data_IF_208159568311
#
_entry.id   IF_208159568311
#
_cell.length_a   1.000
_cell.length_b   1.000
_cell.length_c   1.000
_cell.angle_alpha   90.00
_cell.angle_beta   90.00
_cell.angle_gamma   90.00
#
_symmetry.space_group_name_H-M   'P 1'
#
loop_
_entity.id
_entity.type
_entity.pdbx_description
1 polymer ?
#
# COMPACT_ATOMS: atom_id res chain seq x y z
N UNK A 1 -14.31 7.96 16.79
CA UNK A 1 -14.35 8.89 15.82
C UNK A 1 -13.25 8.16 14.96
N UNK A 2 -13.66 7.25 13.60
CA UNK A 2 -13.06 6.63 12.53
C UNK A 2 -12.15 7.72 12.25
N UNK A 3 -11.10 7.62 12.10
CA UNK A 3 -9.69 8.28 10.92
C UNK A 3 -9.59 7.87 9.68
N UNK A 4 -10.19 6.69 9.30
CA UNK A 4 -9.50 6.02 7.86
C UNK A 4 -10.75 6.96 7.00
N UNK A 5 -10.13 6.89 5.87
CA UNK A 5 -10.57 7.15 4.15
C UNK A 5 -10.31 6.05 3.20
N UNK A 6 -11.67 5.95 2.82
CA UNK A 6 -10.86 4.92 1.94
C UNK A 6 -11.36 5.63 0.51
N UNK A 7 -11.16 4.65 -1.07
CA UNK A 7 -11.42 5.23 -2.38
C UNK A 7 -11.60 3.98 -2.88
N UNK A 8 -12.81 3.47 -4.05
CA UNK A 8 -12.83 2.33 -4.72
C UNK A 8 -12.19 2.58 -5.98
N UNK A 9 -11.21 1.73 -6.49
CA UNK A 9 -10.63 1.52 -7.45
C UNK A 9 -11.18 0.73 -8.37
N UNK A 10 -11.20 0.99 -9.82
CA UNK A 10 -11.79 0.21 -10.88
C UNK A 10 -12.83 -0.74 -10.77
N UNK A 11 -13.55 -0.55 -9.76
CA UNK A 11 -14.71 -0.67 -9.23
C UNK A 11 -14.67 -2.38 -8.66
N UNK A 12 -13.39 -2.65 -8.35
CA UNK A 12 -12.64 -3.65 -7.28
C UNK A 12 -12.41 -4.07 -6.74
N UNK A 13 -11.18 -2.96 -6.18
CA UNK A 13 -10.29 -2.24 -5.03
C UNK A 13 -10.62 -1.45 -4.11
N UNK A 14 -10.91 -1.89 -3.16
CA UNK A 14 -11.59 -0.67 -2.20
C UNK A 14 -10.11 -0.64 -1.14
N UNK A 15 -9.46 0.77 -1.09
CA UNK A 15 -7.98 1.28 -1.08
C UNK A 15 -8.90 2.11 0.22
N UNK A 16 -8.15 1.22 1.55
CA UNK A 16 -8.19 2.16 2.94
C UNK A 16 -7.29 2.62 3.51
N UNK A 17 -7.03 3.98 3.88
CA UNK A 17 -5.79 4.45 4.42
C UNK A 17 -6.07 5.04 6.13
N UNK A 18 -5.07 4.28 6.88
CA UNK A 18 -5.10 4.81 8.19
C UNK A 18 -6.14 4.04 9.49
N UNK A 19 -6.44 4.62 9.80
CA UNK A 19 -7.63 4.27 11.26
C UNK A 19 -7.11 4.03 12.50
N UNK A 20 -7.94 3.74 13.26
CA UNK A 20 -7.57 3.89 14.69
C UNK A 20 -7.93 2.34 15.40
N UNK A 21 -6.89 1.89 15.89
CA UNK A 21 -7.16 0.21 16.19
C UNK A 21 -7.64 0.78 17.85
N UNK A 22 -6.96 1.78 18.02
CA UNK A 22 -7.46 1.96 19.95
C UNK A 22 -6.85 3.68 20.00
N UNK A 23 -7.09 4.27 21.34
CA UNK A 23 -6.83 5.67 21.60
C UNK A 23 -5.76 6.37 21.14
N UNK A 24 -5.02 5.16 21.04
CA UNK A 24 -3.01 5.84 21.40
C UNK A 24 -2.48 4.93 19.81
N UNK A 25 -3.11 3.95 19.30
CA UNK A 25 -2.71 4.04 17.99
C UNK A 25 -3.00 4.34 16.61
N UNK A 26 -2.45 4.90 15.91
CA UNK A 26 -2.57 5.42 14.76
C UNK A 26 -1.77 4.81 13.97
N UNK A 27 -2.76 4.34 12.04
CA UNK A 27 -1.79 3.38 11.83
C UNK A 27 -1.62 4.25 10.24
N UNK A 28 0.00 4.54 9.82
CA UNK A 28 -0.30 4.93 8.47
C UNK A 28 -0.01 4.07 7.30
N UNK A 29 -0.82 2.39 7.86
CA UNK A 29 -1.31 1.17 7.29
C UNK A 29 -1.98 1.40 5.80
N UNK A 30 -2.02 0.87 4.83
CA UNK A 30 -2.47 1.21 3.65
C UNK A 30 -3.38 -0.26 3.61
N UNK A 31 -4.57 -0.62 3.61
CA UNK A 31 -4.89 -2.06 3.25
C UNK A 31 -5.97 -1.85 2.02
N UNK A 32 -5.79 -2.92 1.29
CA UNK A 32 -6.86 -3.00 -0.13
C UNK A 32 -7.49 -4.67 0.26
N UNK A 33 -9.21 -4.50 0.18
CA UNK A 33 -9.66 -5.16 -0.42
C UNK A 33 -10.24 -5.37 -1.69
N UNK A 34 -10.12 -6.74 -2.24
CA UNK A 34 -10.48 -7.15 -3.49
C UNK A 34 -11.92 -7.37 -3.28
N UNK A 35 -12.89 -7.14 -3.83
CA UNK A 35 -13.82 -7.24 -4.14
C UNK A 35 -14.29 -8.56 -4.99
N UNK A 36 -13.52 -8.96 -5.23
CA UNK A 36 -13.44 -10.45 -6.49
C UNK A 36 -12.93 -11.44 -5.78
N UNK A 37 -12.04 -11.47 -5.03
CA UNK A 37 -10.80 -12.48 -3.84
C UNK A 37 -12.19 -11.96 -2.38
N UNK A 38 -12.77 -11.23 -2.21
CA UNK A 38 -13.12 -10.89 -0.74
C UNK A 38 -12.00 -11.51 0.16
N UNK A 39 -10.66 -10.62 -0.37
CA UNK A 39 -9.53 -11.00 0.70
C UNK A 39 -8.83 -9.43 0.87
N UNK A 40 -8.67 -9.14 2.50
CA UNK A 40 -7.82 -8.26 2.32
C UNK A 40 -6.52 -8.35 1.85
N UNK A 41 -5.46 -7.50 1.86
CA UNK A 41 -4.21 -7.01 1.14
C UNK A 41 -3.59 -6.22 1.54
N UNK A 42 -2.33 -5.79 2.57
CA UNK A 42 -1.53 -5.28 3.33
C UNK A 42 -0.92 -4.73 1.95
N UNK A 43 -0.93 -3.10 1.66
CA UNK A 43 -0.07 -3.03 0.59
C UNK A 43 1.28 -2.63 0.72
N UNK A 44 1.56 -2.48 2.20
CA UNK A 44 3.21 -2.60 2.57
C UNK A 44 4.12 -4.09 2.09
N UNK A 45 3.31 -5.18 2.32
CA UNK A 45 3.74 -6.36 2.34
C UNK A 45 3.88 -6.79 0.30
N UNK A 46 2.64 -6.04 -0.22
CA UNK A 46 2.01 -6.33 -1.72
C UNK A 46 3.56 -5.69 -2.29
N UNK A 47 3.66 -4.42 -1.52
CA UNK A 47 5.14 -3.62 -2.45
C UNK A 47 6.51 -3.90 -2.16
N UNK A 48 6.57 -4.85 -0.82
CA UNK A 48 7.58 -6.12 -0.73
C UNK A 48 7.82 -7.00 -1.59
N UNK A 49 6.80 -7.57 -1.44
CA UNK A 49 6.48 -9.10 -2.79
C UNK A 49 6.67 -8.74 -4.07
N UNK A 50 6.42 -7.23 -4.51
CA UNK A 50 6.43 -6.29 -6.00
C UNK A 50 7.91 -6.59 -6.03
N UNK A 51 8.63 -5.28 -5.30
CA UNK A 51 10.00 -5.33 -5.35
C UNK A 51 10.75 -6.66 -5.37
N UNK A 52 10.70 -7.89 -4.63
CA UNK A 52 11.38 -9.03 -4.51
C UNK A 52 11.29 -9.42 -6.12
N UNK A 53 9.87 -9.28 -6.65
CA UNK A 53 9.71 -10.35 -7.84
C UNK A 53 10.69 -9.12 -9.22
N UNK A 54 10.41 -8.20 -8.88
CA UNK A 54 11.37 -7.47 -9.99
C UNK A 54 12.95 -7.40 -9.77
N UNK A 55 13.50 -7.96 -8.79
CA UNK A 55 14.81 -7.73 -8.30
C UNK A 55 15.20 -9.18 -8.66
N UNK A 56 14.10 -10.48 -8.81
CA UNK A 56 14.71 -11.55 -9.11
C UNK A 56 14.60 -11.84 -10.75
N UNK A 57 13.19 -11.05 -10.87
CA UNK A 57 13.39 -10.67 -12.66
C UNK A 57 14.96 -10.73 -13.01
N UNK A 58 15.80 -9.51 -12.91
CA UNK A 58 16.31 -8.31 -12.81
C UNK A 58 17.77 -9.24 -12.80
N UNK A 59 18.01 -9.95 -11.71
CA UNK A 59 19.08 -11.30 -11.53
C UNK A 59 18.87 -12.22 -12.65
N UNK A 60 17.79 -12.39 -13.52
CA UNK A 60 17.99 -13.65 -14.51
C UNK A 60 17.47 -14.60 -14.07
N UNK A 61 16.60 -15.17 -13.21
CA UNK A 61 16.10 -16.17 -12.28
C UNK A 61 17.51 -16.79 -11.75
N UNK A 62 18.69 -16.25 -11.48
CA UNK A 62 19.91 -16.61 -10.93
C UNK A 62 19.69 -17.33 -9.18
N UNK A 63 20.10 -17.98 -8.70
CA UNK A 63 20.42 -18.22 -7.22
C UNK A 63 20.83 -16.78 -6.65
N UNK A 64 20.82 -15.25 -6.41
CA UNK A 64 21.52 -14.58 -6.10
C UNK A 64 21.00 -14.00 -5.10
N UNK A 65 21.15 -13.70 -3.83
CA UNK A 65 21.02 -12.67 -2.95
C UNK A 65 20.45 -11.56 -3.03
N UNK A 66 19.28 -11.58 -3.15
CA UNK A 66 18.57 -10.31 -3.80
C UNK A 66 18.06 -9.30 -2.14
N UNK A 67 18.34 -9.63 -1.21
CA UNK A 67 17.29 -9.51 -0.12
C UNK A 67 18.10 -7.74 0.42
N UNK A 68 19.11 -7.68 0.35
CA UNK A 68 19.99 -6.27 0.46
C UNK A 68 19.40 -4.93 -0.79
N UNK A 69 19.14 -5.41 -1.81
CA UNK A 69 18.34 -4.76 -3.08
C UNK A 69 16.93 -4.37 -2.93
N UNK A 70 15.75 -5.82 -2.23
CA UNK A 70 15.19 -5.39 -2.03
C UNK A 70 14.83 -4.31 -0.69
N UNK A 71 15.30 -4.91 0.60
CA UNK A 71 15.06 -3.77 1.58
C UNK A 71 15.90 -2.45 1.34
N UNK A 72 16.84 -2.15 0.15
CA UNK A 72 17.28 -0.81 -0.06
C UNK A 72 15.95 -0.05 -0.73
N UNK A 73 15.42 -1.01 -1.71
CA UNK A 73 14.72 -0.18 -2.62
C UNK A 73 13.12 0.03 -1.40
N UNK A 74 12.68 -0.80 -0.56
CA UNK A 74 12.01 -0.65 0.33
C UNK A 74 11.70 0.49 0.98
N UNK A 75 12.69 0.37 1.93
CA UNK A 75 13.09 1.69 2.46
C UNK A 75 13.27 3.08 2.00
N UNK A 76 13.57 3.05 0.66
CA UNK A 76 13.20 4.47 -0.37
C UNK A 76 11.73 5.23 -0.38
N UNK A 77 10.72 3.99 -0.22
CA UNK A 77 9.36 4.20 -0.59
C UNK A 77 8.93 5.54 0.74
N UNK A 78 8.63 6.37 0.05
CA UNK A 78 7.92 7.70 0.83
C UNK A 78 6.79 7.63 1.42
N UNK A 79 6.36 7.48 2.85
CA UNK A 79 4.56 7.49 2.41
C UNK A 79 4.56 8.47 3.97
N UNK A 80 3.27 8.37 3.98
CA UNK A 80 3.11 9.48 5.51
C UNK A 80 3.12 8.77 6.33
N UNK A 81 4.20 9.86 7.39
CA UNK A 81 3.71 9.18 8.85
C UNK A 81 1.89 9.27 9.44
N UNK A 82 2.50 8.00 10.18
CA UNK A 82 1.29 8.14 11.00
C UNK A 82 0.51 9.29 11.59
N UNK A 83 -0.87 9.34 11.04
CA UNK A 83 -1.59 10.52 11.58
C UNK A 83 -2.75 9.93 11.73
N UNK A 84 -3.59 11.21 12.67
CA UNK A 84 -5.05 10.85 12.38
C UNK A 84 -5.93 12.86 12.37
N UNK A 85 -6.98 12.77 12.48
CA UNK A 85 -7.67 13.85 12.08
C UNK A 85 -7.46 14.50 10.62
N UNK A 86 -6.72 13.75 9.92
CA UNK A 86 -6.63 14.15 8.51
C UNK A 86 -7.94 14.02 7.86
N UNK A 87 -7.93 14.72 6.64
CA UNK A 87 -9.21 14.62 5.39
C UNK A 87 -8.32 13.40 4.38
N UNK A 88 -9.50 13.02 4.07
CA UNK A 88 -8.88 12.24 2.60
C UNK A 88 -9.88 11.92 1.85
N UNK A 89 -9.98 11.91 0.29
CA UNK A 89 -10.71 12.05 -0.80
C UNK A 89 -9.91 10.74 -1.79
N UNK A 90 -10.78 10.20 -2.40
CA UNK A 90 -10.82 9.29 -3.75
C UNK A 90 -10.83 10.28 -4.42
N UNK A 91 -10.33 9.88 -5.44
CA UNK A 91 -10.55 10.46 -6.78
C UNK A 91 -9.73 9.76 -7.74
N UNK A 92 -10.36 9.32 -9.10
CA UNK A 92 -10.22 8.36 -9.78
C UNK A 92 -9.32 6.93 -9.17
N UNK A 93 -8.55 6.82 -9.46
CA UNK A 93 -7.19 5.91 -8.84
C UNK A 93 -6.47 6.89 -7.82
N UNK A 94 -6.60 7.79 -7.77
CA UNK A 94 -5.99 8.25 -6.50
C UNK A 94 -7.00 8.30 -5.18
N UNK A 95 -5.59 8.56 -4.04
CA UNK A 95 -6.37 8.39 -2.61
C UNK A 95 -5.28 9.74 -2.43
N UNK A 96 -6.12 10.48 -2.00
CA UNK A 96 -5.66 12.01 -1.35
C UNK A 96 -5.58 11.98 -0.06
N UNK A 97 -4.62 12.28 0.71
CA UNK A 97 -4.69 12.65 2.46
C UNK A 97 -4.14 13.94 2.45
N UNK A 98 -4.92 14.83 3.19
CA UNK A 98 -4.51 15.72 3.55
C UNK A 98 -4.50 16.35 4.89
N UNK A 99 -3.22 16.53 5.81
CA UNK A 99 -2.93 17.06 7.12
C UNK A 99 -3.37 16.11 8.01
N UNK A 100 -3.91 16.54 9.25
CA UNK A 100 -4.10 15.29 10.18
C UNK A 100 -2.80 16.28 11.32
N UNK A 101 -2.62 14.78 12.60
CA UNK A 101 -1.62 14.99 13.18
C UNK A 101 -1.03 13.85 13.98
N UNK A 102 -0.37 13.12 14.79
CA UNK A 102 0.58 12.27 15.19
C UNK A 102 0.05 12.23 16.85
N UNK A 103 -0.09 13.62 17.29
CA UNK A 103 -0.90 13.84 18.86
C UNK A 103 -1.37 14.81 19.45
N UNK A 104 -1.30 15.48 20.39
CA UNK A 104 -1.58 16.79 20.70
C UNK A 104 -0.39 18.17 20.34
N UNK A 105 0.52 17.37 19.52
CA UNK A 105 1.47 18.55 18.86
C UNK A 105 0.76 18.84 17.76
N UNK A 106 1.57 20.23 16.71
CA UNK A 106 1.58 20.59 15.83
C UNK A 106 0.56 19.73 14.62
N UNK A 107 -0.23 20.43 13.89
CA UNK A 107 -1.11 19.73 12.65
C UNK A 107 -0.05 20.20 11.77
N UNK A 108 -0.20 18.68 10.76
CA UNK A 108 0.55 18.61 9.32
C UNK A 108 -0.35 19.68 8.58
N UNK A 109 0.43 20.03 7.38
CA UNK A 109 -0.18 21.17 6.59
C UNK A 109 0.58 20.62 5.38
N UNK A 110 0.45 18.99 5.05
CA UNK A 110 1.28 18.22 3.48
C UNK A 110 -0.11 17.63 2.65
N UNK A 111 0.65 17.90 1.71
CA UNK A 111 -0.74 16.55 1.01
C UNK A 111 -0.30 15.84 0.54
N UNK A 112 -0.68 14.23 0.40
CA UNK A 112 -0.04 12.90 0.21
C UNK A 112 -0.92 12.51 -0.84
N UNK A 113 -0.72 11.85 -1.83
CA UNK A 113 -1.41 10.72 -2.96
C UNK A 113 -1.02 9.68 -2.82
N UNK A 114 -1.65 8.75 -2.89
CA UNK A 114 -1.66 7.46 -3.33
C UNK A 114 -1.98 7.31 -4.94
N UNK A 115 -1.49 6.99 -5.85
CA UNK A 115 -1.94 6.98 -7.32
C UNK A 115 -1.67 5.29 -7.30
N UNK A 116 -2.91 4.54 -7.81
CA UNK A 116 -2.78 3.20 -8.13
C UNK A 116 -2.70 3.02 -9.57
N UNK A 117 -1.16 2.78 -10.33
CA UNK A 117 -1.47 2.70 -11.68
C UNK A 117 -1.93 1.60 -11.97
N UNK A 118 -2.60 1.74 -13.18
CA UNK A 118 -3.06 0.65 -13.96
C UNK A 118 -2.57 -0.71 -13.78
N UNK A 119 -0.95 -0.60 -14.06
CA UNK A 119 -0.15 -1.59 -13.90
C UNK A 119 -0.21 -2.66 -12.84
N UNK A 120 -0.27 -1.84 -11.75
CA UNK A 120 -0.89 -2.47 -9.91
C UNK A 120 -1.57 -3.68 -10.08
N UNK A 121 -2.61 -4.24 -11.15
CA UNK A 121 -3.71 -5.16 -11.23
C UNK A 121 -3.13 -6.25 -12.36
N UNK A 122 -2.03 -5.78 -12.91
CA UNK A 122 -1.98 -6.46 -14.14
C UNK A 122 -0.78 -7.04 -13.48
N UNK A 123 0.12 -6.53 -12.76
CA UNK A 123 1.30 -6.84 -11.79
C UNK A 123 0.67 -7.95 -10.54
N UNK A 124 -0.44 -7.45 -10.23
CA UNK A 124 -0.91 -8.42 -9.01
C UNK A 124 -1.26 -9.78 -9.40
N UNK A 125 -2.28 -9.36 -10.95
CA UNK A 125 -2.51 -10.81 -11.35
C UNK A 125 -1.37 -11.72 -12.09
N UNK A 126 -0.38 -11.04 -12.54
CA UNK A 126 0.79 -11.90 -12.69
C UNK A 126 1.42 -12.58 -11.57
N UNK A 127 1.06 -11.85 -10.49
CA UNK A 127 1.82 -12.24 -9.15
C UNK A 127 1.36 -13.08 -8.64
N UNK A 128 -0.03 -13.29 -8.68
CA UNK A 128 -0.98 -14.26 -7.81
C UNK A 128 -0.76 -15.72 -8.87
N UNK A 129 -0.55 -15.45 -9.94
CA UNK A 129 -0.56 -16.61 -11.04
C UNK A 129 0.77 -16.90 -11.26
N UNK A 130 1.63 -16.16 -10.59
CA UNK A 130 3.02 -17.13 -10.74
C UNK A 130 2.87 -17.80 -9.09
N UNK A 131 2.44 -17.43 -8.30
CA UNK A 131 2.61 -18.41 -6.78
C UNK A 131 1.67 -19.31 -7.34
N UNK A 132 0.73 -18.80 -7.76
CA UNK A 132 0.05 -20.23 -8.09
C UNK A 132 0.54 -21.61 -8.82
N UNK A 133 1.35 -21.39 -9.94
CA UNK A 133 2.11 -22.05 -10.82
C UNK A 133 3.32 -22.40 -9.99
N UNK A 134 3.80 -21.68 -9.31
CA UNK A 134 4.93 -22.78 -8.25
C UNK A 134 4.53 -23.57 -7.65
N UNK A 135 3.58 -24.03 -7.25
CA UNK A 135 2.61 -24.89 -5.87
C UNK A 135 2.75 -26.42 -7.15
N UNK A 136 2.62 -26.21 -8.42
CA UNK A 136 2.65 -27.93 -8.78
C UNK A 136 4.20 -28.27 -9.42
#
# INVERSE_FOLDING_TARGET
MSGAVATIYEDRYLVCFGGVSSVIRFHNLTFIFDFETQKWINYDKFLYDKISFEEFEKSQNQNVDITQNVESRFLQIVKPPPRFGHVGVGHGNSLLVFGGQVDNSESFNDLWILTLERDLVQDFRKFLESKFLSDF
#
